data_IF_330686753056
#
_entry.id   IF_330686753056
#
_cell.length_a   1.000
_cell.length_b   1.000
_cell.length_c   1.000
_cell.angle_alpha   90.00
_cell.angle_beta   90.00
_cell.angle_gamma   90.00
#
_symmetry.space_group_name_H-M   'P 1'
#
loop_
_entity.id
_entity.type
_entity.pdbx_description
1 polymer ?
#
# COMPACT_ATOMS: atom_id res chain seq x y z
N UNK A 1 0.38 -24.81 4.44
CA UNK A 1 -0.65 -24.15 4.03
C UNK A 1 -0.37 -22.20 3.96
N UNK A 2 -0.34 -21.76 5.40
CA UNK A 2 -0.27 -20.18 5.35
C UNK A 2 0.39 -20.13 4.22
N UNK A 3 1.67 -20.46 3.22
CA UNK A 3 2.59 -19.63 2.00
C UNK A 3 1.87 -19.89 1.09
N UNK A 4 0.26 -20.71 1.09
CA UNK A 4 -0.70 -20.85 -0.54
C UNK A 4 -0.84 -19.47 -0.21
N UNK A 5 -1.69 -19.64 0.91
CA UNK A 5 -2.85 -18.09 1.31
C UNK A 5 -2.26 -16.69 1.44
N UNK A 6 -0.77 -16.44 1.69
CA UNK A 6 0.21 -15.56 1.46
C UNK A 6 0.15 -15.26 0.22
N UNK A 7 0.55 -15.74 -0.82
CA UNK A 7 0.33 -15.80 -2.09
C UNK A 7 -0.74 -15.48 -2.81
N UNK A 8 -1.46 -16.24 -2.51
CA UNK A 8 -2.90 -15.41 -3.05
C UNK A 8 -3.52 -14.54 -2.79
N UNK A 9 -3.43 -13.88 -1.32
CA UNK A 9 -2.95 -12.72 -0.85
C UNK A 9 -2.39 -11.67 -1.65
N UNK A 10 -1.15 -12.38 -2.22
CA UNK A 10 -0.32 -10.94 -2.37
C UNK A 10 -0.59 -10.88 -4.24
N UNK A 11 -0.71 -12.43 -4.95
CA UNK A 11 -1.96 -12.29 -6.06
C UNK A 11 -2.52 -11.09 -6.46
N UNK A 12 -3.82 -11.28 -5.05
CA UNK A 12 -5.26 -10.39 -5.47
C UNK A 12 -4.78 -8.76 -5.25
N UNK A 13 -3.91 -8.49 -4.35
CA UNK A 13 -3.45 -7.41 -4.17
C UNK A 13 -2.72 -6.76 -5.43
N UNK A 14 -1.80 -7.56 -6.11
CA UNK A 14 -0.94 -7.40 -7.33
C UNK A 14 -2.35 -6.85 -8.63
N UNK A 15 -3.08 -8.41 -8.63
CA UNK A 15 -4.68 -7.59 -9.56
C UNK A 15 -5.17 -6.72 -9.02
N UNK A 16 -5.46 -6.57 -8.45
CA UNK A 16 -6.72 -5.34 -7.74
C UNK A 16 -5.91 -4.14 -7.91
N UNK A 17 -4.80 -4.00 -7.42
CA UNK A 17 -3.89 -2.58 -7.53
C UNK A 17 -2.95 -1.75 -8.37
N UNK A 18 -2.41 -2.89 -9.41
CA UNK A 18 -2.01 -2.88 -10.28
C UNK A 18 -2.26 -1.21 -11.21
N UNK A 19 -3.34 -1.45 -11.57
CA UNK A 19 -4.53 -0.21 -12.00
C UNK A 19 -3.64 1.08 -11.64
N UNK A 20 -3.86 1.28 -9.97
CA UNK A 20 -3.01 2.62 -9.18
C UNK A 20 -1.59 3.18 -9.80
N UNK A 21 -0.95 2.22 -10.10
CA UNK A 21 0.40 2.92 -10.26
C UNK A 21 0.58 2.89 -12.34
N UNK A 22 -0.24 2.21 -13.29
CA UNK A 22 -0.24 2.03 -14.49
C UNK A 22 -1.38 3.00 -15.33
N UNK A 23 -2.52 2.87 -14.72
CA UNK A 23 -3.43 3.98 -15.04
C UNK A 23 -3.49 4.99 -15.88
N UNK A 24 -2.70 5.56 -15.38
CA UNK A 24 -2.60 6.88 -15.88
C UNK A 24 -1.49 7.06 -17.09
N UNK A 25 -0.44 6.17 -16.99
CA UNK A 25 0.65 6.03 -18.05
C UNK A 25 -0.29 5.41 -19.15
N UNK A 26 -0.87 4.40 -18.74
CA UNK A 26 -1.89 3.62 -19.94
C UNK A 26 -2.35 4.06 -20.78
N UNK A 27 -3.48 5.01 -19.76
CA UNK A 27 -4.53 5.65 -19.99
C UNK A 27 -4.40 7.07 -20.92
N UNK A 28 -3.25 7.71 -20.82
CA UNK A 28 -2.65 8.66 -21.79
C UNK A 28 -2.10 7.79 -23.13
N UNK A 29 -1.99 6.60 -22.88
CA UNK A 29 -1.48 6.02 -24.27
C UNK A 29 0.14 6.21 -24.54
N UNK A 30 1.02 6.55 -23.33
CA UNK A 30 2.59 6.74 -23.25
C UNK A 30 3.03 5.49 -23.29
N UNK A 31 2.17 4.74 -22.74
CA UNK A 31 2.80 3.24 -22.44
C UNK A 31 1.81 2.00 -22.92
N UNK A 32 2.25 1.17 -23.47
CA UNK A 32 0.56 -0.01 -23.59
C UNK A 32 0.75 -0.44 -22.59
N UNK A 33 -0.18 -1.12 -22.42
CA UNK A 33 -1.19 -2.38 -21.26
C UNK A 33 0.00 -3.48 -20.69
N UNK A 34 0.60 -4.20 -21.76
CA UNK A 34 1.73 -4.99 -21.82
C UNK A 34 3.02 -4.62 -20.74
N UNK A 35 3.14 -3.30 -21.83
CA UNK A 35 4.46 -2.91 -21.31
C UNK A 35 4.24 -1.83 -19.79
N UNK A 36 3.31 -1.97 -19.41
CA UNK A 36 2.87 -1.12 -18.17
C UNK A 36 2.99 -2.36 -16.91
N UNK A 37 2.24 -3.67 -17.05
CA UNK A 37 2.16 -4.57 -16.32
C UNK A 37 3.85 -5.16 -16.22
N UNK A 38 4.55 -5.43 -16.86
CA UNK A 38 5.98 -5.60 -16.77
C UNK A 38 6.54 -4.50 -15.78
N UNK A 39 6.59 -3.32 -16.05
CA UNK A 39 7.44 -2.32 -15.55
C UNK A 39 6.35 -2.84 -13.57
N UNK A 40 5.41 -2.42 -13.90
CA UNK A 40 4.50 -2.83 -12.39
C UNK A 40 4.94 -3.77 -11.63
N UNK A 41 5.23 -5.25 -12.35
CA UNK A 41 5.59 -6.25 -11.72
C UNK A 41 6.76 -6.45 -11.08
N UNK A 42 7.83 -5.58 -11.79
CA UNK A 42 9.07 -5.49 -11.48
C UNK A 42 9.41 -4.31 -10.43
N UNK A 43 8.98 -3.22 -10.39
CA UNK A 43 8.96 -2.35 -9.52
C UNK A 43 7.68 -2.56 -7.91
N UNK A 44 7.12 -3.39 -8.29
CA UNK A 44 6.46 -3.34 -7.45
C UNK A 44 6.75 -4.13 -6.31
N UNK A 45 7.43 -5.68 -7.45
CA UNK A 45 8.39 -6.56 -6.74
C UNK A 45 9.73 -5.31 -5.63
N UNK A 46 10.24 -5.12 -6.44
CA UNK A 46 11.24 -4.26 -5.80
C UNK A 46 11.31 -3.05 -4.76
N UNK A 47 10.29 -2.69 -5.05
CA UNK A 47 9.15 -1.74 -3.49
C UNK A 47 9.10 -2.31 -2.75
N UNK A 48 8.73 -3.73 -2.80
CA UNK A 48 8.48 -4.46 -1.74
C UNK A 48 9.13 -5.20 -0.89
N UNK A 49 10.26 -5.34 -1.39
CA UNK A 49 11.59 -5.86 -1.37
C UNK A 49 12.47 -5.06 -0.46
N UNK A 50 12.51 -3.45 -0.47
CA UNK A 50 13.45 -2.87 -0.49
C UNK A 50 12.75 -1.77 0.80
N UNK A 51 11.48 -1.68 0.90
CA UNK A 51 10.25 -0.34 1.59
C UNK A 51 8.95 -1.51 2.36
N UNK A 52 8.62 -2.73 2.30
CA UNK A 52 7.78 -3.46 2.27
C UNK A 52 7.81 -3.60 3.90
N UNK A 53 8.83 -4.01 4.98
CA UNK A 53 8.97 -4.06 6.06
C UNK A 53 8.44 -3.05 7.22
N UNK A 54 8.45 -2.24 6.79
CA UNK A 54 7.60 -0.72 7.50
C UNK A 54 6.24 -0.90 7.65
N UNK A 55 5.15 -1.05 6.63
CA UNK A 55 3.80 -1.84 6.84
C UNK A 55 3.94 -2.98 7.55
N UNK A 56 4.49 -3.97 6.59
CA UNK A 56 4.18 -5.11 7.20
C UNK A 56 4.57 -5.21 8.51
N UNK A 57 5.43 -4.97 9.10
CA UNK A 57 5.34 -4.41 10.94
C UNK A 57 4.38 -3.90 11.54
N UNK A 58 4.01 -3.16 11.21
CA UNK A 58 2.71 -2.30 11.89
C UNK A 58 1.24 -3.87 11.85
N UNK A 59 1.46 -4.10 10.78
CA UNK A 59 -0.06 -4.95 10.46
C UNK A 59 0.54 -5.76 11.66
N UNK A 60 1.60 -6.84 12.07
CA UNK A 60 2.05 -7.68 12.67
C UNK A 60 1.68 -7.36 14.33
N UNK A 61 2.45 -5.97 14.74
CA UNK A 61 2.59 -5.88 16.41
C UNK A 61 1.99 -4.48 16.56
N UNK A 62 1.24 -3.67 15.50
CA UNK A 62 1.05 -1.99 15.89
C UNK A 62 -0.57 -2.55 16.57
N UNK A 63 -1.19 -3.14 15.81
CA UNK A 63 -2.50 -3.51 16.14
C UNK A 63 -3.09 -4.29 17.31
N UNK A 64 -2.36 -5.58 17.45
CA UNK A 64 -2.35 -6.42 18.55
C UNK A 64 -1.49 -7.04 18.62
N UNK A 65 -0.86 -7.08 20.20
CA UNK A 65 0.53 -7.30 19.92
C UNK A 65 0.44 -9.33 20.20
N UNK A 66 1.07 -9.90 19.57
CA UNK A 66 1.35 -10.90 20.22
C UNK A 66 1.58 -11.49 21.31
N UNK A 67 2.71 -10.59 22.21
CA UNK A 67 2.81 -10.81 23.59
C UNK A 67 1.41 -10.66 24.24
N UNK A 68 0.17 -10.83 24.11
CA UNK A 68 -0.57 -11.08 24.62
C UNK A 68 -1.40 -12.23 24.57
N UNK A 69 -0.74 -12.92 23.31
CA UNK A 69 -1.30 -14.35 23.53
C UNK A 69 0.03 -15.33 23.55
N UNK A 70 1.18 -14.73 24.51
CA UNK A 70 2.01 -15.85 24.60
C UNK A 70 1.84 -16.96 25.42
N UNK A 71 0.85 -17.39 25.96
CA UNK A 71 0.48 -18.29 26.68
C UNK A 71 -0.08 -19.36 25.66
N UNK A 72 -0.79 -18.84 24.86
CA UNK A 72 -1.18 -19.26 23.86
C UNK A 72 -1.03 -19.24 22.64
N UNK A 73 0.19 -18.97 22.02
CA UNK A 73 0.40 -18.57 20.29
C UNK A 73 -0.28 -19.07 19.55
N UNK A 74 -0.86 -20.05 19.75
CA UNK A 74 -1.26 -20.83 18.20
C UNK A 74 -2.95 -20.27 17.81
N UNK A 75 -3.50 -19.35 19.09
CA UNK A 75 -4.69 -18.57 18.60
C UNK A 75 -3.86 -17.12 17.63
N UNK A 76 -3.27 -16.86 17.89
CA UNK A 76 -2.62 -15.27 17.22
C UNK A 76 -2.64 -15.67 15.81
N UNK A 77 -1.64 -17.20 15.73
CA UNK A 77 -0.86 -17.63 14.20
C UNK A 77 -2.59 -18.16 13.51
N UNK A 78 -3.58 -18.16 14.22
CA UNK A 78 -5.02 -18.96 13.84
C UNK A 78 -5.65 -17.61 13.32
N UNK A 79 -5.30 -16.78 14.31
CA UNK A 79 -6.17 -15.50 13.80
C UNK A 79 -5.42 -14.81 12.50
N UNK A 80 -3.98 -14.81 12.63
CA UNK A 80 -3.26 -13.93 11.11
C UNK A 80 -3.80 -15.08 10.28
N UNK A 81 -3.64 -15.89 10.30
CA UNK A 81 -4.31 -16.57 8.85
C UNK A 81 -6.03 -16.99 8.76
N UNK A 82 -6.76 -16.58 9.53
CA UNK A 82 -7.91 -16.40 9.59
C UNK A 82 -8.56 -14.92 8.90
N UNK A 83 -7.48 -13.89 9.17
CA UNK A 83 -7.21 -12.86 8.70
C UNK A 83 -6.69 -12.54 6.94
N UNK A 84 -5.91 -13.33 7.04
CA UNK A 84 -5.75 -14.17 5.40
C UNK A 84 -6.59 -14.42 4.51
N UNK A 85 -7.00 -15.61 5.15
CA UNK A 85 -8.59 -16.25 4.28
C UNK A 85 -9.45 -14.88 3.77
N UNK A 86 -10.07 -13.84 4.95
CA UNK A 86 -10.65 -13.26 4.98
C UNK A 86 -10.22 -12.02 3.51
N UNK A 87 -9.20 -11.84 3.29
CA UNK A 87 -8.45 -10.69 2.42
C UNK A 87 -8.56 -11.87 1.15
N UNK A 88 -8.11 -13.02 1.30
CA UNK A 88 -8.27 -13.80 -0.09
C UNK A 88 -9.60 -13.98 -0.87
N UNK A 89 -10.34 -13.99 -0.13
CA UNK A 89 -11.95 -13.72 -0.52
C UNK A 89 -12.63 -12.18 -0.75
N UNK A 90 -12.37 -11.51 0.36
CA UNK A 90 -12.79 -10.28 -0.13
C UNK A 90 -11.85 -9.62 -1.53
N UNK A 91 -10.51 -9.46 -1.47
CA UNK A 91 -9.79 -9.21 -2.54
C UNK A 91 -10.12 -9.75 -4.16
N UNK A 92 -10.09 -10.91 -4.20
CA UNK A 92 -10.40 -11.63 -5.21
C UNK A 92 -11.80 -11.48 -5.58
N UNK A 93 -13.08 -11.38 -4.85
CA UNK A 93 -14.22 -10.95 -5.29
C UNK A 93 -14.27 -9.69 -5.52
N UNK A 94 -13.41 -8.58 -5.01
CA UNK A 94 -13.75 -7.13 -5.70
C UNK A 94 -12.91 -7.01 -7.37
N UNK A 95 -12.11 -7.95 -7.02
CA UNK A 95 -11.12 -8.11 -8.17
C UNK A 95 -11.56 -8.72 -9.35
N UNK A 96 -12.92 -9.74 -9.50
CA UNK A 96 -13.75 -9.90 -10.28
C UNK A 96 -14.83 -8.88 -10.49
N UNK A 97 -15.19 -8.07 -9.84
CA UNK A 97 -16.30 -7.43 -10.05
C UNK A 97 -15.85 -5.90 -10.58
N UNK A 98 -14.03 -5.88 -10.61
CA UNK A 98 -13.35 -4.71 -11.20
C UNK A 98 -13.92 -3.40 -10.08
N UNK A 99 -13.68 -3.86 -8.54
CA UNK A 99 -13.74 -3.01 -7.79
C UNK A 99 -12.46 -2.34 -7.26
N UNK A 100 -12.27 -1.35 -7.12
CA UNK A 100 -10.89 -0.58 -6.67
C UNK A 100 -10.88 -0.73 -5.04
N UNK A 101 -10.55 -1.89 -4.61
CA UNK A 101 -10.52 -1.64 -2.73
C UNK A 101 -9.16 -1.18 -1.85
N UNK A 102 -9.14 -0.77 -0.77
CA UNK A 102 -7.74 -1.03 -0.08
C UNK A 102 -7.72 -2.66 0.63
N UNK A 103 -6.56 -2.91 0.20
CA UNK A 103 -6.12 -4.12 0.88
C UNK A 103 -5.49 -3.97 1.81
N UNK A 104 -5.19 -2.77 2.53
CA UNK A 104 -4.95 -2.75 3.50
C UNK A 104 -5.79 -2.21 4.85
N UNK A 105 -7.11 -1.83 4.55
CA UNK A 105 -7.87 -1.84 5.31
C UNK A 105 -9.09 -2.95 5.73
N UNK A 106 -9.16 -4.07 4.59
CA UNK A 106 -9.27 -5.68 4.34
C UNK A 106 -8.31 -6.22 5.60
N UNK A 107 -6.93 -6.23 5.82
CA UNK A 107 -5.94 -6.79 6.30
C UNK A 107 -6.53 -6.19 7.95
N UNK A 108 -6.60 -4.74 7.91
CA UNK A 108 -6.97 -4.13 9.35
C UNK A 108 -8.22 -4.83 9.78
N UNK A 109 -9.48 -4.97 8.95
CA UNK A 109 -10.75 -4.93 9.34
C UNK A 109 -10.54 -6.92 9.88
N UNK A 110 -10.25 -7.32 9.06
CA UNK A 110 -9.67 -8.70 9.29
C UNK A 110 -9.25 -9.43 10.87
N UNK A 111 -8.01 -8.37 11.35
CA UNK A 111 -7.16 -8.27 12.54
C UNK A 111 -8.15 -7.62 13.58
N UNK A 112 -8.86 -7.14 13.33
CA UNK A 112 -9.98 -6.71 14.38
C UNK A 112 -10.92 -7.44 14.50
N UNK A 113 -11.52 -8.07 13.28
CA UNK A 113 -12.33 -9.24 13.47
C UNK A 113 -11.79 -10.42 14.25
N UNK A 114 -11.11 -10.83 14.31
CA UNK A 114 -10.17 -11.60 14.83
C UNK A 114 -10.10 -10.83 16.35
N UNK A 115 -9.42 -9.91 16.70
CA UNK A 115 -9.92 -9.63 18.27
C UNK A 115 -10.65 -9.89 18.56
N UNK A 116 -11.92 -9.08 18.03
CA UNK A 116 -13.27 -9.09 18.69
C UNK A 116 -13.71 -10.73 19.34
N UNK A 117 -13.33 -11.58 18.16
CA UNK A 117 -14.29 -13.13 17.73
C UNK A 117 -13.56 -13.64 19.66
N UNK A 118 -11.55 -13.46 19.57
CA UNK A 118 -11.28 -14.04 20.57
C UNK A 118 -11.18 -13.50 21.95
N UNK A 119 -12.14 -12.54 21.67
CA UNK A 119 -12.72 -11.25 23.08
C UNK A 119 -11.24 -10.70 23.75
N UNK A 120 -10.51 -10.33 22.62
CA UNK A 120 -9.08 -9.89 22.71
C UNK A 120 -9.47 -8.08 22.22
N UNK A 121 -10.68 -7.78 22.37
CA UNK A 121 -10.77 -6.50 21.57
C UNK A 121 -9.93 -4.88 22.19
N UNK A 122 -9.95 -5.41 23.84
CA UNK A 122 -9.57 -4.71 24.58
C UNK A 122 -7.98 -4.61 24.81
N UNK A 123 -7.11 -5.34 23.74
CA UNK A 123 -5.61 -5.67 23.67
C UNK A 123 -5.56 -5.24 22.84
N UNK A 124 -6.14 -4.59 21.74
CA UNK A 124 -6.03 -3.77 20.41
C UNK A 124 -5.79 -2.70 20.34
N UNK A 125 -4.42 -1.93 19.85
CA UNK A 125 -4.26 -0.87 20.63
C UNK A 125 -5.01 0.38 19.81
N UNK A 126 -6.11 0.70 20.66
CA UNK A 126 -7.29 1.76 19.86
C UNK A 126 -6.45 3.41 19.54
N UNK A 127 -5.18 3.54 20.16
CA UNK A 127 -4.43 4.57 20.04
C UNK A 127 -3.93 5.20 18.20
N UNK A 128 -2.90 3.32 18.16
CA UNK A 128 -2.14 3.88 16.83
C UNK A 128 -3.72 2.88 15.38
N UNK A 129 -4.51 2.48 16.14
CA UNK A 129 -5.60 2.07 15.01
C UNK A 129 -6.43 3.43 14.62
N UNK A 130 -6.09 4.30 16.03
CA UNK A 130 -7.60 5.68 15.54
C UNK A 130 -6.20 6.43 14.63
N UNK A 131 -4.96 6.61 14.84
CA UNK A 131 -4.01 7.17 13.70
C UNK A 131 -4.06 6.42 12.56
N UNK A 132 -4.02 4.99 12.17
CA UNK A 132 -4.00 4.21 11.07
C UNK A 132 -5.33 4.91 10.31
N UNK A 133 -6.72 5.13 10.77
CA UNK A 133 -7.77 5.43 10.69
C UNK A 133 -8.08 6.97 9.99
N UNK A 134 -7.03 7.55 10.71
CA UNK A 134 -7.14 9.02 10.43
C UNK A 134 -6.09 9.20 9.49
N UNK A 135 -4.83 8.54 8.93
CA UNK A 135 -4.56 8.39 7.88
C UNK A 135 -5.14 8.19 6.53
N UNK A 136 -6.16 7.12 6.74
CA UNK A 136 -6.87 6.76 5.51
C UNK A 136 -7.65 8.04 4.69
N UNK A 137 -7.99 9.52 5.64
CA UNK A 137 -8.82 10.55 5.34
C UNK A 137 -7.81 11.80 4.92
N UNK A 138 -6.41 11.65 5.89
CA UNK A 138 -5.79 12.82 5.64
C UNK A 138 -5.21 12.03 4.52
N UNK A 139 -4.68 10.97 3.80
CA UNK A 139 -3.42 10.82 2.91
C UNK A 139 -4.18 11.43 1.47
N UNK A 140 -5.67 11.46 1.03
CA UNK A 140 -6.46 11.48 -0.33
C UNK A 140 -6.24 13.43 -0.28
N UNK A 141 -6.70 13.92 0.89
CA UNK A 141 -6.72 15.67 1.34
C UNK A 141 -4.87 16.16 0.86
N UNK A 142 -3.86 15.37 1.39
CA UNK A 142 -2.41 15.46 0.88
C UNK A 142 -2.34 15.26 -0.57
N UNK A 143 -2.42 14.13 -0.73
CA UNK A 143 -2.31 13.67 -2.28
C UNK A 143 -2.89 14.48 -3.50
N UNK A 144 -4.14 14.97 -2.69
CA UNK A 144 -5.19 15.89 -3.73
C UNK A 144 -4.01 17.50 -3.63
N UNK A 145 -3.55 18.05 -2.90
CA UNK A 145 -2.92 19.37 -2.75
C UNK A 145 -1.50 18.93 -2.98
N UNK A 146 -0.98 18.46 -2.88
CA UNK A 146 0.54 17.63 -3.55
C UNK A 146 0.80 17.58 -5.39
N UNK A 147 -0.66 16.91 -5.77
CA UNK A 147 -0.99 16.86 -6.93
C UNK A 147 -1.77 18.24 -7.76
N UNK A 148 -2.45 18.93 -7.24
CA UNK A 148 -2.65 20.55 -7.40
C UNK A 148 -1.24 21.39 -7.80
N UNK A 149 -0.29 21.08 -6.66
CA UNK A 149 0.89 22.13 -6.80
C UNK A 149 1.64 21.64 -7.78
N UNK A 150 1.95 20.72 -8.27
CA UNK A 150 2.52 19.79 -9.17
C UNK A 150 1.91 20.28 -10.46
N UNK A 151 0.87 20.21 -10.72
CA UNK A 151 -0.52 20.47 -11.93
C UNK A 151 -0.11 21.88 -12.34
N UNK A 152 -0.16 22.83 -10.99
CA UNK A 152 0.28 24.19 -11.01
C UNK A 152 1.76 24.58 -11.63
N UNK A 153 2.59 24.25 -11.04
CA UNK A 153 3.96 24.63 -11.50
C UNK A 153 4.23 23.78 -12.75
N UNK A 154 3.40 22.59 -13.20
CA UNK A 154 3.96 22.13 -14.84
C UNK A 154 3.58 23.10 -15.84
N UNK A 155 2.12 23.47 -15.35
CA UNK A 155 1.65 24.85 -16.11
C UNK A 155 1.96 25.80 -16.27
N UNK A 156 2.70 26.38 -15.62
CA UNK A 156 2.98 27.93 -15.22
C UNK A 156 4.28 28.01 -15.69
N UNK A 157 5.49 26.85 -15.22
CA UNK A 157 6.69 26.77 -15.05
C UNK A 157 7.32 26.40 -16.61
N UNK A 158 6.26 24.96 -17.32
CA UNK A 158 6.48 24.06 -18.52
C UNK A 158 5.89 24.69 -19.77
N UNK A 159 4.39 24.98 -19.12
CA UNK A 159 3.40 25.21 -20.50
C UNK A 159 3.22 26.67 -20.74
N UNK A 160 3.47 27.41 -19.90
CA UNK A 160 3.44 29.15 -20.18
C UNK A 160 5.10 29.20 -20.64
N UNK A 161 5.76 28.56 -19.69
CA UNK A 161 7.14 29.50 -19.96
C UNK A 161 8.81 28.56 -20.43
N UNK A 162 7.85 28.09 -21.57
CA UNK A 162 8.50 26.83 -22.96
C UNK A 162 9.98 26.53 -22.17
N UNK A 163 10.78 27.20 -22.36
CA UNK A 163 12.18 26.82 -22.07
C UNK A 163 12.37 26.41 -20.71
N UNK A 164 11.46 26.67 -19.82
CA UNK A 164 12.08 25.75 -18.08
C UNK A 164 11.92 24.28 -18.31
N UNK A 165 11.51 23.77 -18.92
CA UNK A 165 11.31 22.15 -19.06
C UNK A 165 12.68 21.70 -19.06
N UNK A 166 13.30 22.08 -19.12
CA UNK A 166 14.68 20.95 -19.33
C UNK A 166 15.24 21.43 -18.00
N UNK A 167 15.08 22.25 -16.69
CA UNK A 167 15.29 22.69 -14.97
C UNK A 167 14.14 21.67 -14.43
N UNK A 168 12.88 21.88 -15.07
CA UNK A 168 11.70 21.34 -14.05
C UNK A 168 11.51 20.19 -13.92
N UNK A 169 11.79 19.71 -15.24
CA UNK A 169 11.10 18.00 -15.52
C UNK A 169 12.05 17.32 -14.83
N UNK A 170 13.47 17.33 -15.32
CA UNK A 170 14.67 16.85 -14.32
C UNK A 170 14.71 16.38 -12.82
N UNK A 171 14.48 18.39 -12.30
CA UNK A 171 14.30 18.95 -10.95
C UNK A 171 12.98 17.39 -10.08
N UNK A 172 12.07 17.10 -10.53
CA UNK A 172 11.05 16.66 -10.48
C UNK A 172 11.30 14.88 -10.15
N UNK A 173 12.30 14.40 -11.01
CA UNK A 173 12.71 13.23 -11.32
C UNK A 173 13.62 12.86 -9.95
N UNK A 174 14.35 13.77 -10.11
CA UNK A 174 15.41 14.06 -9.60
C UNK A 174 15.06 13.93 -7.66
N UNK A 175 14.04 14.72 -7.25
CA UNK A 175 13.32 14.73 -6.05
C UNK A 175 12.77 13.57 -5.92
N UNK A 176 11.95 12.82 -6.80
CA UNK A 176 11.36 11.11 -6.75
C UNK A 176 12.07 10.43 -6.33
N UNK A 177 13.20 10.26 -7.49
CA UNK A 177 14.73 9.93 -6.60
C UNK A 177 15.66 10.07 -5.09
N UNK A 178 15.48 11.03 -4.78
CA UNK A 178 16.11 11.34 -4.02
C UNK A 178 15.60 10.50 -2.88
N UNK A 179 14.03 11.08 -2.77
CA UNK A 179 13.36 10.29 -1.64
C UNK A 179 13.44 9.02 -2.03
N UNK A 180 13.30 8.18 -2.54
CA UNK A 180 12.94 6.72 -2.66
C UNK A 180 14.38 5.80 -2.07
N UNK A 181 15.84 6.76 -2.50
CA UNK A 181 16.87 6.31 -1.86
C UNK A 181 17.10 7.05 -0.44
N UNK A 182 16.67 7.96 0.12
CA UNK A 182 16.50 8.01 1.38
C UNK A 182 15.42 6.92 2.28
N UNK A 183 14.31 6.73 1.95
CA UNK A 183 13.64 5.76 2.15
C UNK A 183 14.86 4.17 2.25
N UNK A 184 15.07 3.86 1.12
CA UNK A 184 15.81 2.77 1.21
C UNK A 184 16.87 2.76 1.72
N UNK A 185 17.59 4.15 2.41
CA UNK A 185 18.56 4.09 3.05
C UNK A 185 18.15 3.35 4.62
N UNK A 186 17.07 4.41 4.85
CA UNK A 186 17.25 3.85 6.33
C UNK A 186 16.30 2.61 6.47
N UNK A 187 15.94 1.41 5.22
CA UNK A 187 16.24 -0.10 5.77
C UNK A 187 17.00 -0.91 5.99
N UNK A 188 18.28 -0.64 4.95
CA UNK A 188 19.27 -1.19 5.21
C UNK A 188 20.65 -0.95 6.32
N UNK A 189 19.92 -0.15 7.14
CA UNK A 189 20.79 0.40 8.76
C UNK A 189 20.14 0.11 9.68
#
# INVERSE_FOLDING_TARGET
MGGIIAFTVAFGMGANNVSNAIGTSVGSGAVSVRNGLILAAIFEFLGTSLMGGMVTGTLKTAIISPLHFAANPEYFALGMFSTMCTAVVWILLATHYALPISATQTIIGGIVGFAIVENSFQHVNHSALALIVLSWFLSPIVGALFSYALYYTIHKLVLEKGELHKLIIPAYYGATFSILIGECRYFLL
#
